data_IF_708961766789
#
_entry.id   IF_708961766789
#
_cell.length_a   1.000
_cell.length_b   1.000
_cell.length_c   1.000
_cell.angle_alpha   90.00
_cell.angle_beta   90.00
_cell.angle_gamma   90.00
#
_symmetry.space_group_name_H-M   'P 1'
#
loop_
_entity.id
_entity.type
_entity.pdbx_description
1 polymer ?
#
# COMPACT_ATOMS: atom_id res chain seq x y z
N UNK A 1 -11.20 14.89 34.44
CA UNK A 1 -10.33 14.46 33.01
C UNK A 1 -10.35 13.23 32.41
N UNK A 2 -11.51 12.49 31.50
CA UNK A 2 -11.12 11.17 31.10
C UNK A 2 -10.11 11.49 29.89
N UNK A 3 -9.10 11.10 29.92
CA UNK A 3 -7.95 10.82 29.41
C UNK A 3 -8.89 9.72 28.11
N UNK A 4 -8.61 10.45 26.08
CA UNK A 4 -9.20 10.23 25.52
C UNK A 4 -9.13 8.35 25.58
N UNK A 5 -9.50 7.44 25.38
CA UNK A 5 -9.55 5.97 25.21
C UNK A 5 -8.34 5.32 24.35
N UNK A 6 -7.81 6.71 22.99
CA UNK A 6 -6.52 6.04 22.19
C UNK A 6 -5.48 6.58 22.40
N UNK A 7 -4.13 6.52 21.97
CA UNK A 7 -2.92 7.72 22.69
C UNK A 7 -3.07 7.83 20.96
N UNK A 8 -2.66 9.56 21.10
CA UNK A 8 -2.65 9.73 19.58
C UNK A 8 -1.52 10.93 19.98
N UNK A 9 -0.96 11.09 18.78
CA UNK A 9 0.30 12.09 18.34
C UNK A 9 -0.06 12.94 17.18
N UNK A 10 0.35 14.47 17.60
CA UNK A 10 0.13 15.42 16.83
C UNK A 10 1.42 15.24 15.49
N UNK A 11 1.15 14.84 13.86
CA UNK A 11 1.92 14.76 12.62
C UNK A 11 2.13 16.02 12.44
N UNK A 12 3.17 16.20 12.24
CA UNK A 12 3.35 17.62 11.36
C UNK A 12 4.61 17.65 10.21
N UNK A 13 4.58 18.46 9.05
CA UNK A 13 5.48 18.63 8.23
C UNK A 13 5.06 19.91 7.29
N UNK A 14 6.24 19.92 6.44
CA UNK A 14 6.03 21.28 5.48
C UNK A 14 6.25 20.60 3.92
N UNK A 15 5.60 20.61 2.53
CA UNK A 15 6.34 20.65 2.07
C UNK A 15 6.31 21.67 0.98
N UNK A 16 7.38 21.33 0.16
CA UNK A 16 8.32 21.98 -0.53
C UNK A 16 8.44 21.77 -1.94
N UNK A 17 7.98 22.60 -3.11
CA UNK A 17 8.87 22.39 -4.68
C UNK A 17 10.29 22.35 -4.68
N UNK A 18 11.23 22.04 -5.42
CA UNK A 18 12.22 22.03 -5.41
C UNK A 18 13.17 23.29 -5.47
N UNK A 19 12.27 24.49 -5.91
CA UNK A 19 12.73 25.88 -5.92
C UNK A 19 12.71 26.34 -4.31
N UNK A 20 12.32 25.23 -3.64
CA UNK A 20 12.06 26.15 -2.12
C UNK A 20 10.54 26.87 -1.98
N UNK A 21 10.03 26.85 -3.05
CA UNK A 21 8.48 27.77 -2.82
C UNK A 21 7.54 26.62 -2.12
N UNK A 22 6.37 27.23 -1.09
CA UNK A 22 5.58 25.92 -0.27
C UNK A 22 4.63 25.56 -1.34
N UNK A 23 4.08 24.24 -0.98
CA UNK A 23 3.20 23.35 -1.92
C UNK A 23 1.84 24.13 -1.59
N UNK A 24 0.89 24.12 -2.11
CA UNK A 24 -0.66 24.11 -1.68
C UNK A 24 -1.24 22.81 -2.07
N UNK A 25 -2.07 22.49 -1.12
CA UNK A 25 -3.07 21.23 -1.65
C UNK A 25 -3.36 20.55 0.00
N UNK A 26 -4.03 19.15 -0.18
CA UNK A 26 -4.23 18.77 1.10
C UNK A 26 -3.54 17.28 1.12
N UNK A 27 -3.79 16.72 2.19
CA UNK A 27 -3.47 15.22 2.76
C UNK A 27 -4.57 14.78 2.83
N UNK A 28 -4.82 13.22 2.67
CA UNK A 28 -5.94 12.39 2.99
C UNK A 28 -5.11 11.21 3.90
N UNK A 29 -5.75 11.08 5.27
CA UNK A 29 -5.22 10.15 6.22
C UNK A 29 -6.52 8.83 6.03
N UNK A 30 -6.29 8.07 6.16
CA UNK A 30 -7.28 7.22 5.75
C UNK A 30 -6.84 5.38 6.74
N UNK A 31 -7.23 5.15 8.09
CA UNK A 31 -6.73 4.00 8.34
C UNK A 31 -6.73 2.60 7.63
N UNK A 32 -6.00 1.96 7.04
CA UNK A 32 -5.85 0.65 6.63
C UNK A 32 -7.01 -0.07 6.35
N UNK A 33 -7.67 0.10 7.91
CA UNK A 33 -8.80 -0.91 8.02
C UNK A 33 -9.54 -0.49 9.07
N UNK A 34 -10.77 -0.99 9.58
CA UNK A 34 -11.64 -0.58 11.31
C UNK A 34 -10.88 -1.04 12.14
N UNK A 35 -10.54 -0.13 13.79
CA UNK A 35 -9.51 -0.73 14.59
C UNK A 35 -10.50 -0.23 15.27
N UNK A 36 -10.50 -1.28 16.73
CA UNK A 36 -10.89 -1.42 17.60
C UNK A 36 -10.17 -1.45 19.20
N UNK A 37 -10.74 -0.73 19.66
CA UNK A 37 -10.12 -0.88 21.33
C UNK A 37 -10.51 -1.38 21.96
N UNK A 38 -9.98 -2.58 22.61
CA UNK A 38 -10.85 -2.99 23.63
C UNK A 38 -10.98 -2.39 25.46
N UNK A 39 -10.01 -1.86 25.36
CA UNK A 39 -10.05 -1.17 26.89
C UNK A 39 -11.08 0.17 26.48
N UNK A 40 -10.98 0.89 25.43
CA UNK A 40 -11.84 2.07 25.44
C UNK A 40 -13.26 1.68 24.73
N UNK A 41 -13.65 0.26 24.59
CA UNK A 41 -14.86 -0.06 23.89
C UNK A 41 -15.22 0.51 22.70
N UNK A 42 -14.25 1.46 22.42
CA UNK A 42 -14.65 2.07 20.59
C UNK A 42 -14.24 1.32 19.60
N UNK A 43 -15.07 1.68 18.53
CA UNK A 43 -14.71 1.60 17.14
C UNK A 43 -13.79 2.72 16.40
N UNK A 44 -12.61 2.73 15.61
CA UNK A 44 -12.65 3.56 14.59
C UNK A 44 -12.75 3.52 13.05
N UNK A 45 -13.40 3.97 12.31
CA UNK A 45 -14.12 3.41 10.91
C UNK A 45 -13.08 3.90 10.08
N UNK A 46 -12.70 3.31 9.01
CA UNK A 46 -11.70 3.81 7.93
C UNK A 46 -12.38 4.98 7.66
N UNK A 47 -12.51 6.11 8.17
CA UNK A 47 -12.94 7.91 7.62
C UNK A 47 -12.00 8.43 6.83
N UNK A 48 -12.00 9.11 6.12
CA UNK A 48 -10.36 10.10 5.68
C UNK A 48 -10.47 11.12 6.52
N UNK A 49 -9.37 11.90 6.96
CA UNK A 49 -8.97 12.77 7.62
C UNK A 49 -8.65 13.81 6.30
N UNK A 50 -9.41 14.78 6.39
CA UNK A 50 -8.77 15.39 4.89
C UNK A 50 -7.89 17.20 6.01
N UNK A 51 -6.96 17.26 5.64
CA UNK A 51 -5.70 18.29 6.14
C UNK A 51 -5.29 18.87 4.80
N UNK A 52 -5.49 20.25 5.06
CA UNK A 52 -5.09 21.62 4.17
C UNK A 52 -3.48 21.97 4.24
N UNK A 53 -2.74 21.65 3.94
CA UNK A 53 -1.59 23.11 3.75
C UNK A 53 -1.97 24.21 3.66
N UNK A 54 -0.93 24.41 4.52
CA UNK A 54 -0.79 26.17 5.10
C UNK A 54 -0.57 26.91 3.96
N UNK A 55 -0.45 28.00 3.88
CA UNK A 55 0.32 29.44 2.98
C UNK A 55 1.62 28.84 3.18
N UNK A 56 2.30 28.74 4.01
CA UNK A 56 3.99 28.15 4.10
C UNK A 56 3.70 26.65 3.33
N UNK A 57 2.96 25.78 3.27
CA UNK A 57 3.12 24.59 2.90
C UNK A 57 3.04 23.21 3.99
N UNK A 58 2.77 24.30 5.08
CA UNK A 58 2.59 23.01 6.49
C UNK A 58 1.64 22.70 6.65
N UNK A 59 1.56 21.43 7.52
CA UNK A 59 0.18 20.69 8.24
C UNK A 59 0.63 20.43 9.38
N UNK A 60 -0.49 20.14 10.38
CA UNK A 60 -0.51 19.71 12.03
C UNK A 60 -1.93 19.03 11.54
N UNK A 61 -1.53 17.33 12.00
CA UNK A 61 -2.74 16.61 12.31
C UNK A 61 -2.75 15.45 13.15
N UNK A 62 -3.70 15.23 14.07
CA UNK A 62 -4.04 14.71 15.40
C UNK A 62 -4.58 13.16 14.85
N UNK A 63 -3.00 12.24 15.10
CA UNK A 63 -3.92 10.67 14.25
C UNK A 63 -3.49 10.01 15.39
N UNK A 64 -3.97 8.91 15.51
CA UNK A 64 -3.99 7.81 16.27
C UNK A 64 -2.55 6.97 15.70
N UNK A 65 -2.32 5.99 17.18
CA UNK A 65 -0.90 5.59 17.25
C UNK A 65 -1.63 4.33 16.86
N UNK A 66 -0.60 3.44 15.84
CA UNK A 66 -1.06 2.39 15.06
C UNK A 66 -0.36 0.77 16.09
N UNK A 67 0.37 1.17 17.22
CA UNK A 67 0.75 0.08 17.47
C UNK A 67 0.12 0.67 19.41
N UNK A 68 -0.74 1.08 19.54
CA UNK A 68 -1.38 1.38 21.01
C UNK A 68 -1.59 0.01 21.53
N UNK A 69 -1.28 0.10 23.11
CA UNK A 69 -1.87 -1.18 23.54
C UNK A 69 -3.20 -1.08 23.78
N UNK A 70 -3.98 -2.08 23.47
CA UNK A 70 -5.29 -2.80 23.30
C UNK A 70 -6.19 -2.49 22.16
N UNK A 71 -5.60 -2.03 21.22
CA UNK A 71 -5.68 -2.01 19.65
C UNK A 71 -5.88 -3.24 19.18
N UNK A 72 -6.98 -3.63 18.13
CA UNK A 72 -7.05 -4.62 17.28
C UNK A 72 -7.62 -3.98 15.81
N UNK A 73 -6.93 -4.33 14.71
CA UNK A 73 -6.17 -5.42 14.84
C UNK A 73 -5.00 -5.00 15.17
N UNK A 74 -3.79 -5.30 14.59
CA UNK A 74 -2.34 -5.32 15.08
C UNK A 74 -1.83 -4.71 13.96
N UNK A 75 -0.94 -3.83 13.68
CA UNK A 75 -0.08 -3.97 12.65
C UNK A 75 -0.80 -2.97 10.91
N UNK A 76 -1.90 -2.73 11.85
CA UNK A 76 -2.56 -1.56 10.73
C UNK A 76 -1.88 -0.23 10.56
N UNK A 77 -1.81 0.16 9.75
CA UNK A 77 -1.28 1.64 9.15
C UNK A 77 -2.56 2.59 8.33
N UNK A 78 -2.00 3.95 8.64
CA UNK A 78 -2.52 4.89 7.83
C UNK A 78 -1.85 4.88 6.20
N UNK A 79 -3.04 4.72 5.64
CA UNK A 79 -2.94 5.03 4.02
C UNK A 79 -2.81 6.91 3.73
N UNK A 80 -1.94 7.19 3.57
CA UNK A 80 -1.30 8.38 3.40
C UNK A 80 -1.39 9.31 1.98
N UNK A 81 -2.12 10.04 1.35
CA UNK A 81 -2.22 10.41 -0.01
C UNK A 81 -2.03 12.07 -0.02
N UNK A 82 -1.34 12.22 -1.17
CA UNK A 82 -0.58 13.38 -0.70
C UNK A 82 -1.66 13.97 -2.03
N UNK A 83 -2.59 14.75 -2.20
CA UNK A 83 -3.83 15.37 -3.50
C UNK A 83 -2.78 16.54 -3.73
N UNK A 84 -1.85 16.49 -4.32
CA UNK A 84 -1.38 17.86 -4.91
C UNK A 84 -0.85 17.30 -6.11
N UNK A 85 -0.22 18.35 -7.41
CA UNK A 85 0.50 18.14 -8.36
C UNK A 85 1.97 17.05 -7.93
N UNK A 86 2.07 15.90 -8.21
CA UNK A 86 3.23 14.98 -7.91
C UNK A 86 3.00 14.19 -6.95
N UNK A 87 1.97 14.19 -6.31
CA UNK A 87 2.19 13.39 -4.92
C UNK A 87 1.70 12.21 -4.67
N UNK A 88 2.12 11.21 -4.02
CA UNK A 88 1.95 9.69 -3.75
C UNK A 88 0.85 9.62 -2.80
N UNK A 89 1.00 7.92 -3.09
CA UNK A 89 0.15 7.34 -1.85
C UNK A 89 0.90 6.02 -1.64
N UNK A 90 0.77 6.27 0.24
CA UNK A 90 1.65 5.28 0.78
C UNK A 90 1.45 4.96 2.60
N UNK A 91 1.97 3.74 2.86
CA UNK A 91 1.20 3.77 4.17
C UNK A 91 2.46 4.33 5.09
N UNK A 92 1.35 4.73 6.56
CA UNK A 92 2.58 5.09 7.71
C UNK A 92 1.96 4.39 8.95
N UNK A 93 3.48 4.20 9.18
CA UNK A 93 2.69 3.59 10.92
C UNK A 93 3.45 4.65 11.77
N UNK A 94 2.44 4.89 12.80
CA UNK A 94 3.16 5.91 13.85
C UNK A 94 2.93 5.27 15.27
N UNK A 95 4.14 4.57 15.34
CA UNK A 95 4.77 4.39 16.99
C UNK A 95 4.08 5.30 18.04
N UNK A 96 3.47 4.64 19.36
CA UNK A 96 3.01 4.86 20.77
C UNK A 96 4.33 5.68 21.36
N UNK A 97 5.30 4.94 21.01
CA UNK A 97 6.62 5.30 21.24
C UNK A 97 7.26 6.90 20.92
N UNK A 98 6.55 7.17 19.72
CA UNK A 98 7.42 8.64 19.67
C UNK A 98 6.94 10.04 19.94
N UNK A 99 8.16 10.13 20.03
CA UNK A 99 7.86 11.80 20.49
C UNK A 99 7.23 12.95 19.82
N UNK A 100 6.09 13.39 20.96
CA UNK A 100 5.18 14.34 20.35
C UNK A 100 5.41 15.75 20.01
N UNK A 101 5.46 16.54 18.93
CA UNK A 101 5.05 16.21 18.04
C UNK A 101 5.72 15.30 17.18
N UNK A 102 5.47 14.66 15.98
CA UNK A 102 6.09 13.42 15.63
C UNK A 102 5.95 14.34 13.75
N UNK A 103 7.41 14.50 13.31
CA UNK A 103 7.81 15.31 12.18
C UNK A 103 7.24 14.02 11.11
N UNK A 104 6.48 14.34 10.24
CA UNK A 104 6.35 12.90 8.57
C UNK A 104 7.27 12.77 8.08
N UNK A 105 8.04 13.54 7.81
CA UNK A 105 9.42 13.60 7.05
C UNK A 105 10.52 12.25 8.23
N UNK A 106 10.52 11.76 9.14
CA UNK A 106 11.38 10.83 10.38
C UNK A 106 10.66 9.87 10.26
N UNK A 107 8.97 9.92 9.72
CA UNK A 107 8.49 8.63 9.89
C UNK A 107 8.12 8.04 8.25
N UNK A 108 9.27 8.23 7.42
CA UNK A 108 9.76 8.09 6.52
C UNK A 108 9.01 6.87 5.72
N UNK A 109 7.84 6.61 4.67
CA UNK A 109 7.28 5.57 4.50
C UNK A 109 8.30 4.42 4.26
N UNK A 110 8.24 3.59 5.03
CA UNK A 110 8.39 1.93 4.81
C UNK A 110 8.16 1.91 3.16
N UNK A 111 9.74 1.90 2.27
CA UNK A 111 10.00 1.74 1.09
C UNK A 111 8.39 0.49 0.91
N UNK A 112 7.75 1.26 -0.26
CA UNK A 112 6.83 0.06 -0.55
C UNK A 112 7.31 -1.37 -1.14
N UNK A 113 6.73 -2.13 -0.40
CA UNK A 113 6.93 -3.90 -0.31
C UNK A 113 6.78 -4.52 -2.04
N UNK A 114 7.46 -3.32 -3.27
CA UNK A 114 7.44 -3.77 -4.11
C UNK A 114 8.06 -4.69 -4.42
N UNK A 115 8.88 -5.36 -3.36
CA UNK A 115 9.59 -6.55 -3.43
C UNK A 115 7.77 -7.93 -3.53
N UNK A 116 6.69 -8.04 -2.95
CA UNK A 116 5.77 -8.21 -3.00
C UNK A 116 4.95 -8.51 -4.20
N UNK A 117 5.16 -7.22 -4.78
CA UNK A 117 4.57 -7.49 -6.39
C UNK A 117 5.47 -7.88 -7.31
N UNK A 118 6.84 -7.33 -7.02
CA UNK A 118 7.92 -7.80 -8.34
C UNK A 118 7.85 -9.37 -8.45
N UNK A 119 7.68 -10.16 -6.30
CA UNK A 119 7.56 -11.40 -6.96
C UNK A 119 6.25 -12.14 -7.43
N UNK A 120 5.54 -11.70 -6.98
CA UNK A 120 3.73 -12.10 -7.89
C UNK A 120 3.75 -12.00 -9.35
N UNK A 121 4.28 -10.76 -9.67
CA UNK A 121 4.56 -10.70 -11.53
C UNK A 121 5.41 -11.37 -11.88
N UNK A 122 6.18 -11.87 -11.62
CA UNK A 122 7.79 -12.82 -11.70
C UNK A 122 7.17 -14.32 -12.00
N UNK A 123 6.42 -14.69 -10.88
CA UNK A 123 5.59 -15.69 -10.60
C UNK A 123 4.93 -16.17 -11.57
N UNK A 124 4.16 -14.90 -11.81
CA UNK A 124 3.37 -15.06 -12.83
C UNK A 124 3.59 -15.51 -14.15
N UNK A 125 4.40 -14.65 -14.49
CA UNK A 125 5.54 -14.55 -16.20
C UNK A 125 6.08 -16.21 -16.36
N UNK A 126 6.69 -16.61 -15.28
CA UNK A 126 6.83 -17.90 -15.71
C UNK A 126 5.62 -19.00 -15.44
N UNK A 127 4.78 -18.92 -14.94
CA UNK A 127 3.73 -19.98 -14.86
C UNK A 127 3.19 -19.26 -16.51
N UNK A 128 2.95 -18.44 -17.20
CA UNK A 128 2.79 -18.24 -18.39
C UNK A 128 3.74 -18.73 -19.09
N UNK A 129 5.03 -18.36 -19.12
CA UNK A 129 6.27 -19.01 -20.00
C UNK A 129 6.01 -20.61 -19.76
N UNK A 130 6.10 -21.12 -18.93
CA UNK A 130 6.11 -22.85 -18.33
C UNK A 130 4.68 -23.32 -19.76
N UNK A 131 3.26 -22.63 -19.26
CA UNK A 131 2.12 -22.75 -20.50
C UNK A 131 2.18 -22.34 -22.16
N UNK A 132 3.01 -21.51 -22.46
CA UNK A 132 3.39 -21.20 -23.92
C UNK A 132 4.25 -22.94 -24.61
N UNK A 133 5.17 -23.22 -23.44
CA UNK A 133 6.05 -24.13 -24.07
C UNK A 133 5.17 -25.52 -24.11
N UNK A 134 4.34 -25.78 -23.32
CA UNK A 134 3.13 -26.86 -23.03
C UNK A 134 2.39 -26.86 -24.29
N UNK A 135 2.41 -25.58 -25.25
CA UNK A 135 1.02 -25.42 -26.09
C UNK A 135 1.98 -25.69 -27.05
N UNK A 136 3.27 -25.11 -27.31
CA UNK A 136 4.26 -25.37 -28.31
C UNK A 136 4.43 -27.14 -28.47
N UNK A 137 4.77 -27.68 -27.34
CA UNK A 137 4.94 -29.24 -27.38
C UNK A 137 3.49 -29.71 -28.09
N UNK A 138 2.55 -29.14 -27.37
CA UNK A 138 1.47 -30.25 -28.26
C UNK A 138 1.55 -30.13 -29.59
N UNK A 139 1.35 -28.78 -29.73
CA UNK A 139 1.57 -28.12 -31.33
C UNK A 139 2.42 -29.31 -32.27
N UNK A 140 3.45 -29.52 -31.68
CA UNK A 140 4.47 -30.49 -32.77
C UNK A 140 3.77 -31.92 -32.63
N UNK A 141 3.91 -32.32 -31.21
CA UNK A 141 3.00 -33.56 -31.31
C UNK A 141 1.90 -33.71 -32.35
N UNK A 142 0.91 -32.91 -32.41
CA UNK A 142 0.15 -32.87 -33.35
C UNK A 142 0.37 -32.96 -34.56
N UNK A 143 0.96 -32.08 -35.12
CA UNK A 143 1.79 -32.15 -36.71
C UNK A 143 2.34 -33.63 -37.17
N UNK A 144 3.13 -34.22 -36.38
CA UNK A 144 3.81 -35.61 -36.05
C UNK A 144 2.88 -36.43 -36.42
N UNK A 145 1.11 -36.65 -35.65
CA UNK A 145 0.59 -37.17 -35.64
C UNK A 145 -0.37 -37.42 -37.00
N UNK A 146 0.08 -35.98 -37.64
CA UNK A 146 -0.74 -35.67 -38.77
C UNK A 146 -0.33 -36.44 -40.17
N UNK A 147 1.16 -36.28 -39.66
CA UNK A 147 2.08 -36.53 -40.92
C UNK A 147 2.18 -38.03 -40.95
N UNK A 148 2.20 -38.76 -40.02
CA UNK A 148 2.10 -40.39 -40.24
C UNK A 148 0.61 -40.72 -40.62
N UNK A 149 -0.58 -40.06 -40.32
CA UNK A 149 -1.77 -40.89 -40.99
C UNK A 149 -2.11 -41.11 -42.42
N UNK A 150 -1.39 -39.90 -43.30
CA UNK A 150 -1.59 -40.50 -44.88
C UNK A 150 -0.82 -42.04 -45.43
N UNK A 151 0.34 -42.53 -44.75
CA UNK A 151 0.95 -43.57 -45.18
C UNK A 151 -0.10 -45.35 -45.13
N UNK A 152 -1.23 -44.83 -43.99
CA UNK A 152 -2.05 -46.14 -43.72
C UNK A 152 -3.41 -46.37 -44.87
N UNK A 153 -3.14 -45.50 -45.87
CA UNK A 153 -4.83 -45.58 -46.81
C UNK A 153 -4.12 -46.01 -47.95
N UNK A 154 -2.55 -46.24 -48.55
CA UNK A 154 -2.07 -47.43 -49.63
C UNK A 154 -2.31 -48.75 -49.15
N UNK A 155 -2.47 -49.01 -49.16
CA UNK A 155 -2.05 -50.82 -48.48
C UNK A 155 -3.60 -51.56 -48.86
N UNK A 156 -4.00 -51.47 -50.16
CA UNK A 156 -4.66 -52.60 -50.97
C UNK A 156 -4.94 -52.67 -52.20
#
# INVERSE_FOLDING_TARGET
MTTPPFDHRHVTGAYRAPDGAPVAGQLRFVPSTTVYDSIGHVVVAPTPILVDLDTSGAFDVLLLTTDAVGTSPTGWTWRVAELFAGGREWDLQLPAASVDPVSLASLAPAAPSSGLMQVALLSDVEALHARVEAVEHLSAVVEAAVLVHPFLLMGV
#
